data_IF_666804153876
#
_entry.id   IF_666804153876
#
_cell.length_a   1.000
_cell.length_b   1.000
_cell.length_c   1.000
_cell.angle_alpha   90.00
_cell.angle_beta   90.00
_cell.angle_gamma   90.00
#
_symmetry.space_group_name_H-M   'P 1'
#
loop_
_entity.id
_entity.type
_entity.pdbx_description
1 polymer ?
#
# COMPACT_ATOMS: atom_id res chain seq x y z
N UNK A 1 -1.98 -9.23 -27.47
CA UNK A 1 -2.08 -10.35 -26.12
C UNK A 1 -1.96 -9.05 -25.21
N UNK A 2 -3.16 -9.50 -24.24
CA UNK A 2 -3.28 -9.11 -22.83
C UNK A 2 -2.39 -8.74 -21.77
N UNK A 3 -2.27 -7.31 -21.45
CA UNK A 3 -1.11 -7.15 -20.97
C UNK A 3 -1.02 -7.62 -19.78
N UNK A 4 0.00 -8.79 -19.39
CA UNK A 4 0.27 -9.48 -18.44
C UNK A 4 0.51 -9.22 -17.01
N UNK A 5 0.53 -7.81 -16.86
CA UNK A 5 0.94 -6.82 -16.05
C UNK A 5 -0.47 -6.57 -15.44
N UNK A 6 -1.76 -5.88 -16.19
CA UNK A 6 -2.93 -5.36 -15.47
C UNK A 6 -3.63 -6.11 -14.62
N UNK A 7 -3.30 -7.52 -15.18
CA UNK A 7 -3.69 -8.71 -14.11
C UNK A 7 -3.61 -9.04 -12.68
N UNK A 8 -2.09 -8.83 -13.01
CA UNK A 8 -1.11 -9.00 -11.77
C UNK A 8 -1.66 -8.86 -10.08
N UNK A 9 -1.82 -7.23 -10.63
CA UNK A 9 -1.89 -6.34 -9.70
C UNK A 9 -3.43 -6.23 -9.47
N UNK A 10 -4.39 -6.51 -9.82
CA UNK A 10 -5.75 -6.05 -9.91
C UNK A 10 -6.47 -7.86 -9.94
N UNK A 11 -7.42 -7.91 -8.70
CA UNK A 11 -8.43 -9.03 -8.51
C UNK A 11 -9.22 -8.67 -9.53
N UNK A 12 -10.23 -10.23 -9.50
CA UNK A 12 -11.39 -10.43 -10.48
C UNK A 12 -12.26 -9.37 -10.58
N UNK A 13 -12.66 -9.12 -11.38
CA UNK A 13 -14.21 -8.14 -11.96
C UNK A 13 -14.90 -7.76 -10.77
N UNK A 14 -15.56 -8.70 -10.16
CA UNK A 14 -16.43 -8.93 -8.83
C UNK A 14 -15.68 -7.59 -8.02
N UNK A 15 -14.09 -7.73 -7.45
CA UNK A 15 -13.61 -6.96 -6.87
C UNK A 15 -13.23 -5.74 -7.23
N UNK A 16 -13.62 -5.53 -8.86
CA UNK A 16 -13.48 -3.81 -9.18
C UNK A 16 -14.74 -3.07 -9.19
N UNK A 17 -15.56 -4.49 -8.90
CA UNK A 17 -16.56 -3.06 -8.66
C UNK A 17 -17.24 -3.13 -7.12
N UNK A 18 -15.95 -3.62 -6.23
CA UNK A 18 -16.10 -3.55 -4.93
C UNK A 18 -14.85 -2.19 -4.78
N UNK A 19 -13.81 -2.07 -5.61
CA UNK A 19 -12.96 -1.14 -5.59
C UNK A 19 -13.74 0.34 -6.08
N UNK A 20 -14.45 0.48 -7.26
CA UNK A 20 -14.84 1.29 -7.94
C UNK A 20 -16.26 2.02 -6.90
N UNK A 21 -16.68 1.40 -6.03
CA UNK A 21 -17.83 1.77 -5.05
C UNK A 21 -16.43 2.41 -3.55
N UNK A 22 -15.37 1.89 -3.42
CA UNK A 22 -14.70 2.60 -2.74
C UNK A 22 -13.92 3.56 -3.18
N UNK A 23 -13.67 3.93 -4.20
CA UNK A 23 -12.93 4.91 -4.82
C UNK A 23 -13.79 5.92 -4.82
N UNK A 24 -15.22 6.18 -5.15
CA UNK A 24 -16.27 7.01 -4.87
C UNK A 24 -16.49 7.76 -3.30
N UNK A 25 -15.61 6.64 -2.30
CA UNK A 25 -15.56 7.47 -0.87
C UNK A 25 -14.20 8.13 -1.00
N UNK A 26 -13.59 7.99 -1.26
CA UNK A 26 -12.07 9.10 -1.43
C UNK A 26 -12.34 9.93 -1.99
N UNK A 27 -12.45 11.42 -0.99
CA UNK A 27 -12.69 12.69 -1.38
C UNK A 27 -11.30 13.78 -1.37
N UNK A 28 -11.15 14.69 -2.08
CA UNK A 28 -10.18 15.58 -1.33
C UNK A 28 -10.85 16.25 0.07
N UNK A 29 -9.73 16.03 0.76
CA UNK A 29 -10.49 16.65 2.36
C UNK A 29 -10.50 18.29 2.55
N UNK A 30 -11.82 18.97 2.57
CA UNK A 30 -12.04 20.28 2.50
C UNK A 30 -11.37 20.84 4.01
N UNK A 31 -12.08 20.41 4.90
CA UNK A 31 -12.02 20.71 6.18
C UNK A 31 -10.36 19.68 7.09
N UNK A 32 -10.09 18.71 6.56
CA UNK A 32 -9.20 17.81 7.31
C UNK A 32 -9.10 18.02 8.72
N UNK A 33 -10.67 17.53 8.88
CA UNK A 33 -10.44 16.99 9.89
C UNK A 33 -10.46 15.69 10.39
N UNK A 34 -10.16 15.15 11.17
CA UNK A 34 -10.00 13.99 11.66
C UNK A 34 -11.34 12.73 10.56
N UNK A 35 -12.73 13.13 11.25
CA UNK A 35 -13.69 12.21 9.98
C UNK A 35 -13.48 12.39 9.01
N UNK A 36 -12.92 13.16 8.16
CA UNK A 36 -12.65 13.77 7.01
C UNK A 36 -11.11 12.35 6.09
N UNK A 37 -10.66 12.88 7.08
CA UNK A 37 -8.77 11.68 7.06
C UNK A 37 -8.95 10.47 7.18
N UNK A 38 -9.47 9.94 8.32
CA UNK A 38 -9.84 9.18 8.54
C UNK A 38 -10.81 7.82 7.90
N UNK A 39 -11.88 8.55 7.11
CA UNK A 39 -12.54 8.21 5.85
C UNK A 39 -11.85 8.10 4.58
N UNK A 40 -11.30 8.73 4.63
CA UNK A 40 -10.25 8.48 2.94
C UNK A 40 -9.38 7.74 2.95
N UNK A 41 -8.46 8.10 4.91
CA UNK A 41 -7.68 6.46 4.75
C UNK A 41 -8.12 4.87 5.02
N UNK A 42 -9.02 4.65 5.56
CA UNK A 42 -10.14 3.04 5.10
C UNK A 42 -10.54 3.39 3.87
N UNK A 43 -10.81 4.09 3.50
CA UNK A 43 -10.99 3.54 1.61
C UNK A 43 -9.84 3.57 0.89
N UNK A 44 -9.13 4.71 0.98
CA UNK A 44 -7.80 4.09 0.14
C UNK A 44 -6.98 2.55 0.96
N UNK A 45 -6.79 2.48 1.75
CA UNK A 45 -6.59 1.21 2.42
C UNK A 45 -6.86 -0.41 1.45
N UNK A 46 -8.43 -0.27 1.58
CA UNK A 46 -9.35 -0.91 0.97
C UNK A 46 -9.09 -0.97 -0.48
N UNK A 47 -8.66 -0.11 -1.25
CA UNK A 47 -8.65 0.18 -2.71
C UNK A 47 -7.05 -0.66 -2.80
N UNK A 48 -5.68 0.21 -2.00
CA UNK A 48 -4.92 -0.22 -2.39
C UNK A 48 -4.07 -1.60 -1.41
N UNK A 49 -4.28 -2.03 -0.65
CA UNK A 49 -3.70 -3.23 0.06
C UNK A 49 -5.10 -4.01 -0.16
N UNK A 50 -6.13 -3.87 -0.01
CA UNK A 50 -7.49 -5.01 -0.50
C UNK A 50 -7.76 -5.10 -1.89
N UNK A 51 -7.22 -4.51 -3.04
CA UNK A 51 -7.73 -4.53 -4.27
C UNK A 51 -6.73 -5.41 -5.14
N UNK A 52 -5.68 -5.55 -4.68
CA UNK A 52 -4.23 -6.36 -4.61
C UNK A 52 -4.29 -7.64 -4.75
N UNK A 53 -4.43 -8.30 -5.94
CA UNK A 53 -4.43 -9.89 -5.91
C UNK A 53 -3.27 -10.41 -5.14
N UNK A 54 -3.72 -11.16 -4.16
CA UNK A 54 -2.27 -11.82 -3.35
C UNK A 54 -2.21 -13.51 -4.18
N UNK A 55 -2.57 -13.67 -4.76
CA UNK A 55 -2.33 -14.71 -5.78
C UNK A 55 -1.64 -14.49 -6.91
N UNK A 56 -2.23 -13.48 -7.39
CA UNK A 56 -1.59 -12.69 -8.83
C UNK A 56 0.09 -12.34 -8.44
N UNK A 57 0.27 -11.81 -7.10
CA UNK A 57 1.63 -11.44 -6.76
C UNK A 57 2.45 -12.37 -6.21
N UNK A 58 1.48 -14.02 -5.34
CA UNK A 58 2.62 -15.09 -5.45
C UNK A 58 2.95 -15.64 -7.32
N UNK A 59 2.33 -15.77 -7.99
CA UNK A 59 2.26 -16.20 -9.44
C UNK A 59 3.71 -15.44 -9.75
N UNK A 60 3.85 -14.00 -9.69
CA UNK A 60 4.77 -13.38 -9.93
C UNK A 60 6.60 -13.43 -9.31
N UNK A 61 6.04 -13.56 -7.73
CA UNK A 61 7.33 -14.21 -7.21
C UNK A 61 7.58 -15.44 -7.66
N UNK A 62 7.00 -16.32 -7.32
CA UNK A 62 7.49 -18.18 -8.29
C UNK A 62 8.08 -17.38 -9.86
N UNK A 63 7.38 -16.48 -10.45
CA UNK A 63 8.31 -16.42 -11.77
C UNK A 63 9.60 -15.66 -11.98
N UNK A 64 9.79 -14.79 -10.61
CA UNK A 64 10.91 -13.52 -10.47
C UNK A 64 12.06 -15.17 -9.96
N UNK A 65 11.73 -16.28 -9.32
CA UNK A 65 12.14 -17.28 -8.50
C UNK A 65 12.73 -17.15 -7.22
N UNK A 66 11.50 -16.55 -6.96
CA UNK A 66 11.09 -16.28 -5.11
C UNK A 66 10.30 -17.24 -4.52
N UNK A 67 10.73 -18.21 -3.96
CA UNK A 67 9.73 -19.52 -4.04
C UNK A 67 9.73 -20.05 -2.51
N UNK A 68 10.78 -18.93 -1.58
CA UNK A 68 10.88 -19.56 0.02
C UNK A 68 9.64 -18.61 0.25
N UNK A 69 9.21 -19.43 1.67
CA UNK A 69 8.07 -18.66 2.47
C UNK A 69 6.81 -18.12 1.95
N UNK A 70 6.79 -17.86 0.17
CA UNK A 70 5.68 -17.07 -0.12
C UNK A 70 4.47 -17.16 0.31
N UNK A 71 4.16 -18.26 0.48
CA UNK A 71 2.56 -18.98 1.06
C UNK A 71 1.99 -18.06 2.29
N UNK A 72 2.66 -17.63 3.11
CA UNK A 72 2.37 -17.18 3.87
C UNK A 72 2.44 -15.69 4.31
N UNK A 73 3.43 -15.02 2.79
CA UNK A 73 3.44 -13.54 2.92
C UNK A 73 1.89 -12.77 2.60
N UNK A 74 1.57 -12.05 2.94
CA UNK A 74 0.50 -11.03 2.52
C UNK A 74 0.88 -9.94 1.50
N UNK A 75 -0.16 -9.46 1.12
CA UNK A 75 0.13 -8.10 -0.05
C UNK A 75 1.36 -7.37 0.18
N UNK A 76 1.75 -6.54 1.08
CA UNK A 76 2.86 -5.87 1.00
C UNK A 76 4.05 -6.64 1.01
N UNK A 77 4.03 -7.26 1.76
CA UNK A 77 5.86 -8.38 1.92
C UNK A 77 5.65 -9.13 0.31
N UNK A 78 4.47 -9.98 -0.39
CA UNK A 78 4.68 -9.85 -1.62
C UNK A 78 5.49 -9.12 -2.27
N UNK A 79 4.94 -7.57 -2.35
CA UNK A 79 5.21 -6.56 -3.12
C UNK A 79 6.71 -6.27 -2.97
N UNK A 80 7.11 -6.20 -1.61
CA UNK A 80 8.35 -6.07 -1.04
C UNK A 80 9.29 -7.23 -1.81
N UNK A 81 9.28 -7.94 -1.50
CA UNK A 81 9.87 -9.14 -2.44
C UNK A 81 10.06 -9.24 -3.59
N UNK A 82 8.65 -8.91 -4.36
CA UNK A 82 9.00 -8.60 -5.92
C UNK A 82 9.67 -7.42 -6.12
N UNK A 83 9.92 -6.02 -5.39
CA UNK A 83 10.89 -5.03 -5.61
C UNK A 83 11.99 -5.25 -5.29
N UNK A 84 12.33 -6.23 -4.52
CA UNK A 84 13.80 -6.32 -3.76
C UNK A 84 14.72 -7.61 -4.86
N UNK A 85 13.72 -8.11 -5.84
CA UNK A 85 14.68 -8.79 -7.28
C UNK A 85 15.04 -7.93 -8.05
N UNK A 86 14.75 -6.51 -7.87
CA UNK A 86 15.64 -5.45 -8.77
C UNK A 86 16.70 -4.35 -8.00
N UNK A 87 15.58 -4.22 -6.68
CA UNK A 87 16.16 -2.89 -6.32
C UNK A 87 17.39 -3.31 -4.88
N UNK A 88 16.90 -5.13 -4.40
CA UNK A 88 17.21 -5.13 -3.00
C UNK A 88 17.15 -4.77 -2.09
N UNK A 89 16.87 -5.44 -1.22
CA UNK A 89 16.09 -5.56 0.60
C UNK A 89 15.59 -4.29 1.10
N UNK A 90 17.08 -3.65 1.24
CA UNK A 90 17.24 -2.46 2.09
C UNK A 90 16.08 -0.95 0.98
N UNK A 91 16.27 -1.34 -0.31
CA UNK A 91 15.40 -0.18 -1.11
C UNK A 91 14.56 -0.32 -1.17
N UNK A 92 13.66 -1.87 -1.36
CA UNK A 92 12.46 -2.30 -1.29
C UNK A 92 11.70 -2.20 -0.26
N UNK A 93 12.56 -2.14 0.69
CA UNK A 93 11.90 -2.04 2.28
C UNK A 93 11.00 -0.31 1.84
N UNK A 94 12.24 0.79 1.59
CA UNK A 94 12.00 2.11 1.87
C UNK A 94 10.73 2.70 0.65
N UNK A 95 11.34 1.88 -0.38
CA UNK A 95 9.53 1.59 -1.64
C UNK A 95 8.27 1.26 -1.54
N UNK A 96 8.80 0.61 -0.49
CA UNK A 96 7.37 -0.20 0.31
C UNK A 96 6.62 0.04 1.35
N UNK A 97 7.40 1.36 2.04
CA UNK A 97 7.15 1.75 2.90
C UNK A 97 5.84 2.57 2.78
N UNK A 98 5.45 3.12 2.28
CA UNK A 98 3.99 4.14 2.15
C UNK A 98 2.50 3.01 2.48
N UNK A 99 2.60 1.99 1.96
CA UNK A 99 1.42 0.76 2.07
C UNK A 99 1.80 0.18 3.88
N UNK A 100 2.81 0.32 4.42
CA UNK A 100 2.78 -0.13 6.07
C UNK A 100 2.21 1.22 6.37
N UNK A 101 2.43 2.66 6.30
CA UNK A 101 2.04 3.71 6.89
C UNK A 101 0.32 3.81 6.51
N UNK A 102 0.35 4.10 5.27
CA UNK A 102 -1.67 3.81 5.13
C UNK A 102 -1.95 2.95 6.01
N UNK A 103 -1.56 1.48 6.16
CA UNK A 103 -1.51 0.26 6.73
C UNK A 103 -2.23 0.86 8.51
N UNK A 104 -0.93 1.18 8.96
CA UNK A 104 -0.59 1.65 10.48
C UNK A 104 -1.69 2.96 10.43
N UNK A 105 -2.04 4.26 9.26
CA UNK A 105 -2.99 5.43 9.72
C UNK A 105 -4.65 4.29 10.18
N UNK A 106 -5.00 3.04 9.26
CA UNK A 106 -5.82 2.90 9.44
C UNK A 106 -5.97 1.63 10.24
N UNK A 107 -4.82 1.45 11.29
CA UNK A 107 -4.86 1.07 12.48
C UNK A 107 -5.94 1.86 13.58
N UNK A 108 -4.83 3.20 13.34
CA UNK A 108 -5.18 4.13 14.30
C UNK A 108 -6.05 4.60 14.23
N UNK A 109 -6.96 5.02 13.58
CA UNK A 109 -8.45 5.56 13.28
C UNK A 109 -9.47 4.62 12.61
N UNK A 110 -9.19 3.33 13.29
CA UNK A 110 -10.25 2.53 13.10
C UNK A 110 -10.46 1.92 14.15
N UNK A 111 -9.34 1.99 15.22
CA UNK A 111 -9.50 1.90 16.51
C UNK A 111 -9.43 -0.12 16.59
N UNK A 112 -8.48 -0.51 15.68
CA UNK A 112 -8.55 -1.81 15.76
C UNK A 112 -7.81 -2.46 17.26
N UNK A 113 -6.88 -1.85 17.87
CA UNK A 113 -5.70 -2.47 19.07
C UNK A 113 -6.34 -1.78 19.81
N UNK A 114 -5.75 -2.12 21.27
CA UNK A 114 -5.60 -1.39 22.57
C UNK A 114 -5.21 0.08 22.28
N UNK A 115 -5.33 1.41 23.24
CA UNK A 115 -4.78 2.64 23.09
C UNK A 115 -3.56 2.55 23.66
N UNK A 116 -2.89 1.76 24.22
CA UNK A 116 -1.20 1.22 24.52
C UNK A 116 -0.27 1.28 22.96
N UNK A 117 -1.40 0.16 22.40
CA UNK A 117 -0.82 -0.38 20.56
C UNK A 117 -0.71 0.85 19.86
N UNK A 118 -2.21 1.29 19.83
CA UNK A 118 -2.13 2.46 18.75
C UNK A 118 -1.51 3.64 18.92
N UNK A 119 -0.71 4.02 20.43
CA UNK A 119 0.23 5.24 20.42
C UNK A 119 1.68 4.66 20.12
N UNK A 120 1.87 3.60 19.81
CA UNK A 120 3.27 3.31 19.27
C UNK A 120 2.89 3.54 17.56
N UNK A 121 2.13 3.22 16.73
CA UNK A 121 1.80 3.40 15.67
C UNK A 121 1.60 4.61 15.48
N UNK A 122 0.70 5.67 16.26
CA UNK A 122 0.59 7.14 16.18
C UNK A 122 2.58 7.95 16.00
N UNK A 123 3.38 7.34 17.33
CA UNK A 123 4.47 8.17 17.56
C UNK A 123 4.89 7.30 16.46
N UNK A 124 5.12 6.46 15.55
CA UNK A 124 6.06 5.93 14.00
C UNK A 124 5.47 6.65 13.20
N UNK A 125 4.75 6.87 13.41
CA UNK A 125 3.60 7.87 12.13
C UNK A 125 4.12 9.23 12.17
N UNK A 126 4.41 9.98 13.48
CA UNK A 126 4.86 11.17 13.65
C UNK A 126 5.91 11.38 13.25
N UNK A 127 7.25 10.55 13.72
CA UNK A 127 8.09 10.28 13.39
C UNK A 127 8.67 10.25 11.71
N UNK A 128 7.98 9.06 10.76
CA UNK A 128 7.88 9.41 9.71
C UNK A 128 7.57 10.27 9.03
N UNK A 129 6.40 10.90 8.88
CA UNK A 129 6.35 12.31 8.00
C UNK A 129 6.90 13.44 8.62
N UNK A 130 6.90 13.68 9.87
CA UNK A 130 8.22 15.11 10.85
C UNK A 130 6.95 15.50 11.23
N UNK A 131 6.18 15.20 11.82
CA UNK A 131 4.99 16.02 12.33
C UNK A 131 5.31 16.07 13.71
N UNK A 132 4.37 17.30 14.18
CA UNK A 132 4.38 17.74 15.47
C UNK A 132 3.73 17.05 16.60
N UNK A 133 2.46 16.67 16.17
CA UNK A 133 1.88 15.91 16.75
C UNK A 133 0.83 15.05 15.57
N UNK A 134 0.31 13.81 16.54
CA UNK A 134 -0.44 12.82 15.88
C UNK A 134 -1.83 13.50 14.86
N UNK A 135 -2.37 14.68 15.27
CA UNK A 135 -3.71 16.06 14.97
C UNK A 135 -3.11 16.76 13.48
N UNK A 136 -2.07 16.88 13.34
CA UNK A 136 -1.71 17.75 12.20
C UNK A 136 -2.29 17.25 11.10
N UNK A 137 -3.53 16.65 11.03
CA UNK A 137 -4.14 15.71 9.53
C UNK A 137 -3.85 16.36 8.15
N UNK A 138 -3.96 17.54 7.93
CA UNK A 138 -3.74 17.68 6.82
C UNK A 138 -2.08 17.72 6.23
N UNK A 139 -0.89 18.00 7.34
CA UNK A 139 0.76 17.39 6.84
C UNK A 139 -0.16 15.89 6.92
N UNK A 140 -0.18 15.33 7.73
CA UNK A 140 -0.26 13.66 7.70
C UNK A 140 -0.96 13.43 6.17
N UNK A 141 -2.12 13.76 5.93
CA UNK A 141 -2.50 13.59 4.40
C UNK A 141 -1.92 13.84 3.56
N UNK A 142 -1.23 14.93 3.75
CA UNK A 142 -0.88 15.61 2.13
C UNK A 142 0.72 14.74 2.16
N UNK A 143 1.16 14.25 3.19
CA UNK A 143 2.61 13.34 3.08
C UNK A 143 2.24 11.80 2.55
N UNK A 144 1.06 11.44 3.19
CA UNK A 144 0.65 9.77 2.93
C UNK A 144 0.67 10.29 1.05
N UNK A 145 0.03 11.20 0.84
CA UNK A 145 -0.53 10.61 -0.28
C UNK A 145 0.18 10.89 -1.57
N UNK A 146 1.85 12.09 -1.13
CA UNK A 146 2.55 12.59 -1.85
C UNK A 146 3.81 10.87 -2.22
N UNK A 147 3.53 10.32 -1.00
CA UNK A 147 4.63 9.00 -0.93
C UNK A 147 3.42 7.97 -1.58
N UNK A 148 2.45 7.62 -1.54
CA UNK A 148 2.03 6.82 -2.17
C UNK A 148 1.83 7.08 -3.60
N UNK A 149 1.63 8.40 -4.25
CA UNK A 149 2.04 8.67 -5.46
C UNK A 149 3.19 8.16 -5.82
N UNK A 150 4.63 8.47 -5.18
CA UNK A 150 5.88 8.30 -5.71
C UNK A 150 6.00 7.02 -6.03
N UNK A 151 5.47 5.32 -5.02
CA UNK A 151 5.13 4.46 -4.85
C UNK A 151 4.61 4.19 -6.59
N UNK A 152 3.37 4.51 -6.48
CA UNK A 152 2.30 3.94 -7.74
C UNK A 152 3.12 4.39 -8.94
N UNK A 153 3.92 5.22 -9.24
CA UNK A 153 4.52 5.84 -10.15
C UNK A 153 5.72 4.97 -10.36
N UNK A 154 6.06 4.53 -9.20
CA UNK A 154 7.38 3.76 -9.52
C UNK A 154 6.82 2.45 -9.84
N UNK A 155 5.91 1.89 -9.15
CA UNK A 155 5.53 0.18 -9.83
C UNK A 155 4.62 0.62 -11.41
N UNK A 156 4.04 1.58 -11.84
CA UNK A 156 3.89 1.91 -12.97
C UNK A 156 4.98 1.83 -14.15
N UNK A 157 5.76 2.40 -13.87
CA UNK A 157 7.40 2.48 -15.02
C UNK A 157 7.85 1.56 -14.98
N UNK A 158 7.56 1.16 -13.99
CA UNK A 158 8.90 -0.45 -13.80
C UNK A 158 8.25 -1.67 -14.17
N UNK A 159 9.33 -2.02 -14.90
CA UNK A 159 9.36 -3.10 -15.77
C UNK A 159 9.43 -4.50 -14.94
N UNK A 160 8.77 -5.31 -14.53
CA UNK A 160 8.51 -6.35 -13.56
C UNK A 160 8.76 -7.79 -14.62
N UNK A 161 8.81 -7.89 -15.59
CA UNK A 161 9.48 -8.83 -16.89
C UNK A 161 10.13 -9.23 -16.41
N UNK A 162 10.21 -10.70 -16.42
CA UNK A 162 11.43 -11.65 -16.80
C UNK A 162 11.60 -11.57 -17.99
N UNK A 163 13.38 -10.96 -17.73
CA UNK A 163 14.18 -10.61 -19.22
C UNK A 163 14.52 -12.24 -19.36
N UNK A 164 13.78 -13.23 -20.27
CA UNK A 164 13.91 -14.27 -20.74
C UNK A 164 15.70 -14.12 -21.38
N UNK A 165 16.89 -14.89 -20.26
CA UNK A 165 18.37 -14.90 -21.25
C UNK A 165 17.77 -15.67 -22.13
N UNK A 166 18.26 -14.74 -22.79
CA UNK A 166 18.97 -15.45 -24.51
C UNK A 166 19.90 -16.45 -24.83
#
# INVERSE_FOLDING_TARGET
>A
MPDRNGKIFYTSITSLSHISKKVGLVTKPVSYSEREVSGNIVALDGILNEGISQDGLRDLCIALGETNDIKQLKTRKLLQKIISTKEGEDRARDIIAPLFHLNDLRVCFAHLLPDEDIQKYKDSIVDAFGLSDFSEYRKLYESLMAELYTLYKYLYITDFRIQESK
#
